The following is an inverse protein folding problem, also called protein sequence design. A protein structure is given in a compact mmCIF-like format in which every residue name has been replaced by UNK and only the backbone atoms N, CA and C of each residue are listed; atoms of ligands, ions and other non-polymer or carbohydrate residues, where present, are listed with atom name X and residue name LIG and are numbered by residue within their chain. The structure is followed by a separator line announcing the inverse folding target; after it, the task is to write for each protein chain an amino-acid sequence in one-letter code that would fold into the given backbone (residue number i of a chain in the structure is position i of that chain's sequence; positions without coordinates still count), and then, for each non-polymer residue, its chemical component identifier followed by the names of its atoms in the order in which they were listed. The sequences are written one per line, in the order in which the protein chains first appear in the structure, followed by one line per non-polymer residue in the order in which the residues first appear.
data_IF_882273032423
#
_entry.id   IF_882273032423
#
_cell.length_a   1.000
_cell.length_b   1.000
_cell.length_c   1.000
_cell.angle_alpha   90.00
_cell.angle_beta   90.00
_cell.angle_gamma   90.00
#
_symmetry.space_group_name_H-M   'P 1'
#
loop_
_entity.id
_entity.type
_entity.pdbx_description
1 polymer ?
#
# COMPACT_ATOMS: atom_id res chain seq x y z
N UNK A 1 -7.74 -2.54 25.08
CA UNK A 1 -6.93 -0.93 24.21
C UNK A 1 -6.78 -1.41 23.05
N UNK A 2 -6.98 -0.84 21.59
CA UNK A 2 -6.70 -1.19 20.54
C UNK A 2 -4.84 -0.71 20.06
N UNK A 3 -4.16 -1.51 20.18
CA UNK A 3 -2.98 -1.16 19.79
C UNK A 3 -2.71 -0.86 18.50
N UNK A 4 -1.77 0.72 17.63
CA UNK A 4 -1.65 0.75 16.61
C UNK A 4 -0.24 0.88 16.27
N UNK A 5 0.52 0.79 14.93
CA UNK A 5 1.46 0.87 14.98
C UNK A 5 1.79 2.26 14.01
N UNK A 6 2.70 3.11 14.77
CA UNK A 6 3.19 4.59 14.10
C UNK A 6 4.59 4.30 13.31
N UNK A 7 4.51 5.19 11.99
CA UNK A 7 5.94 5.26 11.44
C UNK A 7 6.37 6.93 11.36
N UNK A 8 7.65 6.86 11.56
CA UNK A 8 7.93 8.84 11.74
C UNK A 8 9.29 8.47 10.99
N UNK A 9 8.90 9.26 9.09
CA UNK A 9 10.16 8.98 8.75
C UNK A 9 10.87 10.89 8.55
N UNK A 10 12.22 10.58 8.14
CA UNK A 10 12.56 12.41 8.14
C UNK A 10 13.64 12.27 7.08
N UNK A 11 14.10 12.09 5.87
CA UNK A 11 14.60 11.91 5.03
C UNK A 11 14.54 10.24 5.13
N UNK A 12 14.16 9.55 5.09
CA UNK A 12 14.26 7.88 5.21
C UNK A 12 13.35 7.55 4.75
N UNK A 13 13.44 6.18 4.44
CA UNK A 13 12.59 5.36 4.07
C UNK A 13 11.85 3.66 5.56
N UNK A 14 11.29 4.05 6.07
CA UNK A 14 11.22 2.98 7.22
C UNK A 14 10.10 2.22 6.50
N UNK A 15 10.10 0.63 6.67
CA UNK A 15 9.61 -0.66 6.41
C UNK A 15 9.48 -1.59 6.79
N UNK A 16 8.40 -2.49 7.29
CA UNK A 16 8.52 -3.52 8.25
C UNK A 16 7.41 -4.46 7.28
N UNK A 17 7.86 -5.70 7.13
CA UNK A 17 6.93 -6.72 6.50
C UNK A 17 6.57 -7.69 7.37
N UNK A 18 5.31 -8.96 6.86
CA UNK A 18 5.08 -10.07 7.61
C UNK A 18 4.90 -11.34 6.84
N UNK A 19 5.22 -12.46 6.43
CA UNK A 19 5.48 -13.22 5.51
C UNK A 19 4.17 -13.96 6.24
N UNK A 20 3.14 -13.82 5.49
CA UNK A 20 1.72 -14.96 5.09
C UNK A 20 1.53 -15.60 4.21
N UNK A 21 0.43 -16.56 4.84
CA UNK A 21 -0.37 -17.54 3.84
C UNK A 21 -1.35 -17.37 3.56
N UNK A 22 -1.87 -16.72 2.64
CA UNK A 22 -3.61 -16.39 2.36
C UNK A 22 -4.27 -17.08 1.16
N UNK A 23 -5.08 -17.39 1.03
CA UNK A 23 -5.37 -17.89 -0.31
C UNK A 23 -6.65 -17.04 -1.10
N UNK A 24 -6.62 -16.50 -1.74
CA UNK A 24 -7.56 -15.32 -2.29
C UNK A 24 -8.45 -15.90 -2.93
N UNK A 25 -8.81 -17.37 -3.24
CA UNK A 25 -9.62 -17.59 -3.06
C UNK A 25 -11.28 -17.59 -2.43
N UNK A 26 -10.48 -17.90 -0.86
CA UNK A 26 -11.51 -17.66 0.36
C UNK A 26 -11.53 -16.57 0.22
N UNK A 27 -9.97 -15.81 0.81
CA UNK A 27 -9.99 -14.73 1.05
C UNK A 27 -10.01 -13.25 0.24
N UNK A 28 -10.38 -13.16 -0.46
CA UNK A 28 -9.98 -12.16 -1.78
C UNK A 28 -10.05 -10.92 -0.98
N UNK A 29 -10.39 -10.16 -0.07
CA UNK A 29 -10.43 -8.95 0.05
C UNK A 29 -9.37 -8.82 1.10
N UNK A 30 -8.77 -7.25 1.10
CA UNK A 30 -7.81 -7.16 2.12
C UNK A 30 -8.29 -5.68 2.89
N UNK A 31 -8.85 -5.65 4.28
CA UNK A 31 -9.28 -4.28 5.07
C UNK A 31 -8.17 -4.17 5.91
N UNK A 32 -7.77 -2.52 6.32
CA UNK A 32 -6.81 -2.05 7.26
C UNK A 32 -7.58 -0.69 7.33
N UNK A 33 -6.83 -0.27 8.73
CA UNK A 33 -7.11 1.19 9.03
C UNK A 33 -5.75 1.78 8.78
N UNK A 34 -5.70 3.30 8.34
CA UNK A 34 -4.64 4.35 8.44
C UNK A 34 -4.78 5.43 8.85
N UNK A 35 -4.03 6.30 9.39
CA UNK A 35 -3.97 7.70 9.42
C UNK A 35 -2.41 8.14 9.18
N UNK A 36 -2.75 9.44 8.28
CA UNK A 36 -1.90 10.47 7.91
C UNK A 36 -1.90 11.42 8.87
N UNK A 37 -0.68 11.89 9.50
CA UNK A 37 -0.55 13.29 9.92
C UNK A 37 -0.06 14.09 9.27
N UNK A 38 0.84 13.85 8.75
CA UNK A 38 1.81 14.30 7.91
C UNK A 38 2.18 13.79 6.48
N UNK A 39 1.85 14.04 5.42
CA UNK A 39 1.96 14.10 3.93
C UNK A 39 3.69 14.47 3.93
N UNK A 40 4.21 13.76 3.05
CA UNK A 40 5.72 13.38 2.27
C UNK A 40 5.76 15.26 1.54
N UNK A 41 5.76 16.40 1.77
CA UNK A 41 5.63 17.75 0.52
C UNK A 41 6.16 17.31 -0.74
N UNK A 42 5.26 17.55 -1.68
CA UNK A 42 6.29 17.28 -3.17
C UNK A 42 6.45 16.07 -3.30
N UNK A 43 5.87 15.22 -2.70
CA UNK A 43 5.80 13.43 -3.19
C UNK A 43 4.85 13.16 -4.14
N UNK A 44 5.45 12.52 -5.31
CA UNK A 44 4.46 11.72 -6.51
C UNK A 44 5.25 10.64 -6.53
N UNK A 45 4.55 9.36 -6.65
CA UNK A 45 4.76 7.95 -7.06
C UNK A 45 5.39 8.03 -8.18
N UNK A 46 5.04 8.75 -9.10
CA UNK A 46 5.13 8.58 -10.75
C UNK A 46 6.43 8.93 -10.80
N UNK A 47 7.73 9.45 -10.19
CA UNK A 47 9.17 10.13 -10.41
C UNK A 47 9.53 9.11 -9.44
N UNK A 48 11.43 9.11 -9.79
CA UNK A 48 12.15 8.44 -8.83
C UNK A 48 12.45 9.65 -7.78
N UNK A 49 12.79 10.44 -8.16
CA UNK A 49 13.11 12.12 -7.55
C UNK A 49 11.58 12.58 -6.05
N UNK A 50 10.69 12.21 -6.40
CA UNK A 50 9.57 12.31 -5.94
C UNK A 50 8.87 11.48 -5.12
N UNK A 51 9.45 9.77 -5.24
CA UNK A 51 8.80 8.91 -5.74
C UNK A 51 8.19 8.08 -3.80
N UNK A 52 8.08 9.18 -2.83
CA UNK A 52 7.82 9.11 -1.37
C UNK A 52 5.89 8.97 -1.64
N UNK A 53 5.75 8.22 -0.33
CA UNK A 53 4.35 8.22 -0.10
C UNK A 53 3.98 8.21 1.33
N UNK A 54 3.02 9.30 1.88
CA UNK A 54 2.80 9.59 3.32
C UNK A 54 2.36 8.30 3.92
N UNK A 55 1.53 7.06 3.44
CA UNK A 55 1.71 6.20 3.80
C UNK A 55 1.52 4.86 2.32
N UNK A 56 2.29 3.34 2.85
CA UNK A 56 1.61 2.59 1.76
C UNK A 56 1.63 1.21 2.45
N UNK A 57 0.57 0.49 1.85
CA UNK A 57 0.25 -1.02 2.28
C UNK A 57 0.56 -1.76 0.98
N UNK A 58 1.71 -2.70 0.98
CA UNK A 58 2.53 -3.63 0.24
C UNK A 58 1.37 -5.03 0.44
N UNK A 59 1.18 -5.84 -0.60
CA UNK A 59 0.64 -7.27 -1.13
C UNK A 59 2.23 -7.53 -1.97
N UNK A 60 2.63 -8.60 -1.33
CA UNK A 60 4.05 -9.16 -2.04
C UNK A 60 3.06 -10.20 -2.36
N UNK A 61 3.28 -10.97 -4.22
CA UNK A 61 3.16 -12.37 -4.36
C UNK A 61 4.37 -13.36 -5.11
N UNK A 62 4.18 -14.53 -4.53
CA UNK A 62 4.50 -15.80 -5.11
C UNK A 62 5.07 -15.30 -6.20
N UNK A 63 6.84 -15.15 -6.57
CA UNK A 63 7.67 -14.99 -7.68
C UNK A 63 9.08 -15.44 -8.07
N UNK A 64 9.15 -16.07 -9.18
CA UNK A 64 10.53 -17.01 -9.39
C UNK A 64 11.76 -15.86 -8.84
N UNK A 65 11.01 -14.26 -9.28
CA UNK A 65 12.17 -13.16 -10.02
C UNK A 65 12.55 -12.85 -8.10
N UNK A 66 13.97 -12.96 -7.84
CA UNK A 66 13.98 -12.14 -6.18
C UNK A 66 14.01 -11.03 -6.09
N UNK A 67 15.09 -10.74 -7.69
CA UNK A 67 14.86 -9.55 -7.60
C UNK A 67 14.32 -7.92 -8.41
N UNK A 68 12.76 -8.55 -8.56
CA UNK A 68 11.60 -7.84 -8.74
C UNK A 68 10.70 -8.30 -8.39
N UNK A 69 9.67 -8.64 -7.36
CA UNK A 69 9.19 -9.18 -6.87
C UNK A 69 7.41 -8.36 -7.11
N UNK A 70 6.85 -9.10 -7.71
CA UNK A 70 5.47 -8.73 -7.70
C UNK A 70 4.83 -8.29 -6.57
N UNK A 71 4.15 -7.36 -6.99
CA UNK A 71 3.51 -6.29 -5.35
C UNK A 71 2.64 -5.14 -5.87
N UNK A 72 1.28 -4.97 -5.31
CA UNK A 72 0.90 -3.76 -5.39
C UNK A 72 0.99 -2.99 -3.93
N UNK A 73 1.60 -1.82 -4.06
CA UNK A 73 1.17 -0.11 -3.21
C UNK A 73 0.08 -0.04 -3.15
N UNK A 74 -0.54 -0.53 -1.99
CA UNK A 74 -1.72 0.56 -1.80
C UNK A 74 -1.60 2.00 -1.11
N UNK A 75 -1.62 3.12 -1.45
CA UNK A 75 -1.22 4.74 -1.36
C UNK A 75 -1.91 5.33 -0.73
N UNK A 76 -1.57 6.47 0.22
CA UNK A 76 -1.53 7.82 0.94
C UNK A 76 -0.90 8.63 -0.06
N UNK A 77 -0.98 9.27 -0.91
CA UNK A 77 -0.27 10.20 -2.00
C UNK A 77 -0.25 11.57 -1.18
N UNK A 78 1.06 11.79 -1.81
CA UNK A 78 1.31 13.73 -0.89
C UNK A 78 1.18 14.43 -2.08
N UNK A 79 0.76 13.29 -3.21
CA UNK A 79 0.22 14.38 -4.79
C UNK A 79 -1.32 14.28 -4.74
N UNK A 80 -2.31 15.01 -5.72
CA UNK A 80 -3.39 14.98 -6.35
C UNK A 80 -3.63 14.42 -7.34
N UNK A 81 -3.16 12.94 -7.31
CA UNK A 81 -3.11 12.11 -7.70
C UNK A 81 -4.78 11.74 -7.60
N UNK A 82 -6.31 10.94 -8.72
CA UNK A 82 -6.90 10.85 -8.37
C UNK A 82 -7.02 9.35 -7.36
N UNK A 83 -8.42 9.18 -6.25
CA UNK A 83 -7.90 8.01 -5.79
C UNK A 83 -8.71 7.09 -7.04
N UNK A 84 -8.05 5.79 -6.56
CA UNK A 84 -7.97 4.88 -8.04
C UNK A 84 -7.04 4.81 -9.37
N UNK A 85 -6.17 6.26 -9.31
CA UNK A 85 -5.26 6.13 -10.23
C UNK A 85 -4.28 4.86 -10.04
N UNK A 86 -3.53 4.40 -11.18
CA UNK A 86 -2.61 3.06 -11.18
C UNK A 86 -1.51 3.37 -12.31
N UNK A 87 -0.79 3.68 -11.51
CA UNK A 87 1.00 3.29 -12.07
C UNK A 87 1.88 2.21 -11.57
N UNK A 88 2.96 1.95 -12.24
CA UNK A 88 3.96 1.55 -11.89
C UNK A 88 5.05 2.03 -10.72
N UNK A 89 5.93 1.45 -10.12
CA UNK A 89 6.61 2.05 -9.33
C UNK A 89 7.59 2.51 -10.30
N UNK A 90 8.70 3.71 -10.29
CA UNK A 90 9.41 4.24 -11.11
C UNK A 90 11.24 3.25 -10.37
N UNK A 91 11.37 2.62 -9.73
CA UNK A 91 12.11 1.50 -8.70
C UNK A 91 12.11 0.25 -9.59
N UNK A 92 10.98 -0.04 -9.13
CA UNK A 92 10.75 -1.97 -9.44
C UNK A 92 9.32 -1.88 -10.61
N UNK A 93 9.57 -2.26 -11.94
CA UNK A 93 8.60 -2.37 -12.74
C UNK A 93 7.30 -2.91 -12.58
N UNK A 94 7.66 -4.18 -11.67
CA UNK A 94 6.40 -5.23 -11.46
C UNK A 94 6.28 -4.81 -9.94
N UNK A 95 6.42 -3.85 -9.46
CA UNK A 95 5.43 -3.09 -8.76
C UNK A 95 4.30 -2.62 -8.83
N UNK A 96 3.05 -2.29 -8.57
CA UNK A 96 1.87 -1.47 -8.77
C UNK A 96 1.89 -0.58 -8.08
N UNK A 97 1.31 0.62 -8.06
CA UNK A 97 0.70 1.63 -7.10
C UNK A 97 -0.68 1.73 -7.42
N UNK A 98 -1.60 1.92 -6.10
CA UNK A 98 -2.96 2.07 -6.62
C UNK A 98 -3.33 3.05 -5.80
N UNK A 99 -3.29 4.32 -6.11
CA UNK A 99 -3.77 5.39 -4.96
C UNK A 99 -5.44 5.45 -4.23
N UNK A 100 -4.94 5.16 -3.00
CA UNK A 100 -6.60 5.24 -2.47
C UNK A 100 -6.92 6.29 -1.80
N UNK A 101 -6.13 6.53 -0.80
CA UNK A 101 -6.06 8.42 -0.31
C UNK A 101 -5.05 9.53 -1.14
N UNK A 102 -5.15 10.45 -0.92
CA UNK A 102 -4.31 11.44 -1.94
C UNK A 102 -4.15 13.08 -0.62
N UNK A 103 -4.10 14.17 -0.82
CA UNK A 103 -3.39 15.37 -0.57
C UNK A 103 -4.81 15.97 -0.09
N UNK A 104 -5.66 15.71 -0.55
CA UNK A 104 -7.42 16.36 -0.21
C UNK A 104 -8.12 15.43 0.83
N UNK A 105 -7.43 14.19 1.08
CA UNK A 105 -7.48 13.34 2.16
C UNK A 105 -7.99 14.15 3.37
N UNK A 106 -8.50 13.70 4.58
CA UNK A 106 -8.74 13.82 5.59
C UNK A 106 -7.45 13.86 6.51
N UNK A 107 -6.31 14.46 7.06
CA UNK A 107 -5.81 14.15 8.04
C UNK A 107 -5.96 14.67 9.51
N UNK A 108 -5.40 13.36 9.88
CA UNK A 108 -5.29 13.27 11.86
C UNK A 108 -6.67 12.52 11.92
N UNK A 109 -7.16 11.63 10.56
CA UNK A 109 -8.36 10.85 10.62
C UNK A 109 -8.42 9.52 10.62
N UNK A 110 -8.45 8.01 11.20
CA UNK A 110 -8.48 6.85 11.00
C UNK A 110 -9.09 6.98 9.79
N UNK A 111 -8.53 6.03 8.63
CA UNK A 111 -9.72 5.35 7.49
C UNK A 111 -9.83 4.25 7.44
N UNK A 112 -10.66 3.82 6.90
CA UNK A 112 -11.05 2.32 7.15
C UNK A 112 -10.65 2.13 5.11
N UNK A 113 -9.79 1.22 4.97
CA UNK A 113 -9.69 0.65 3.36
C UNK A 113 -10.31 -0.71 3.38
N UNK A 114 -10.84 -1.25 2.02
CA UNK A 114 -11.32 -2.57 1.88
C UNK A 114 -11.17 -2.60 0.02
N UNK A 115 -10.08 -3.33 0.10
CA UNK A 115 -9.55 -3.56 -1.36
C UNK A 115 -9.67 -5.10 -1.68
N UNK A 116 -10.23 -5.45 -2.83
CA UNK A 116 -9.96 -6.69 -3.72
C UNK A 116 -8.48 -6.95 -4.36
N UNK A 117 -8.29 -7.49 -3.18
CA UNK A 117 -6.32 -7.89 -3.54
C UNK A 117 -6.19 -9.14 -5.23
N UNK A 118 -7.59 -10.11 -5.07
CA UNK A 118 -7.57 -11.04 -6.09
C UNK A 118 -7.91 -10.12 -7.32
N UNK A 119 -8.52 -9.43 -7.47
CA UNK A 119 -9.38 -8.69 -8.74
C UNK A 119 -7.76 -7.44 -9.27
N UNK A 120 -7.44 -6.83 -7.96
CA UNK A 120 -6.40 -6.37 -8.81
C UNK A 120 -5.10 -6.50 -8.85
N UNK A 121 -4.16 -8.36 -8.68
CA UNK A 121 -3.97 -8.69 -9.03
C UNK A 121 -4.53 -9.43 -10.56
N UNK A 122 -5.45 -9.35 -10.78
CA UNK A 122 -6.23 -10.26 -12.39
C UNK A 122 -5.99 -8.37 -13.07
N UNK A 123 -6.10 -7.57 -12.44
CA UNK A 123 -6.09 -6.32 -13.50
C UNK A 123 -4.61 -6.09 -13.84
N UNK A 124 -3.48 -6.61 -12.84
CA UNK A 124 -2.56 -5.75 -13.33
C UNK A 124 -1.33 -6.52 -13.88
N UNK A 125 -2.09 -7.94 -14.28
CA UNK A 125 -1.12 -9.25 -14.97
C UNK A 125 -1.50 -9.95 -15.80
N UNK A 126 -3.43 -9.42 -15.70
CA UNK A 126 -3.77 -10.72 -16.69
C UNK A 126 -3.84 -12.14 -16.35
N UNK A 127 -3.81 -12.42 -14.68
CA UNK A 127 -3.36 -14.04 -14.89
C UNK A 127 -4.09 -14.07 -13.30
N UNK A 128 -4.97 -15.20 -13.16
CA UNK A 128 -5.22 -15.34 -11.79
C UNK A 128 -3.98 -15.82 -10.93
N UNK A 129 -3.96 -15.28 -9.65
CA UNK A 129 -3.17 -16.04 -8.49
C UNK A 129 -3.51 -16.35 -7.57
N UNK A 130 -3.66 -17.22 -6.82
CA UNK A 130 -3.90 -18.22 -5.24
C UNK A 130 -3.64 -17.37 -4.04
N UNK A 131 -2.07 -16.88 -3.93
CA UNK A 131 -1.27 -17.48 -2.56
C UNK A 131 -0.73 -15.56 -2.71
N UNK A 132 -0.90 -14.78 -1.50
CA UNK A 132 -0.16 -14.17 -0.89
C UNK A 132 0.53 -14.15 -0.49
N UNK A 133 2.46 -13.82 -0.29
CA UNK A 133 3.39 -14.41 0.61
C UNK A 133 3.96 -13.53 1.35
N UNK A 134 3.27 -11.94 1.61
CA UNK A 134 4.17 -11.48 2.43
C UNK A 134 2.97 -9.45 2.56
N UNK A 135 2.49 -8.92 3.17
CA UNK A 135 2.29 -8.12 3.55
C UNK A 135 3.57 -7.01 4.58
N UNK A 136 3.32 -6.01 3.85
CA UNK A 136 4.26 -5.07 4.42
C UNK A 136 3.45 -3.38 4.41
N UNK A 137 4.11 -2.88 5.71
CA UNK A 137 3.88 -1.27 5.15
C UNK A 137 4.85 -0.43 5.42
N UNK A 138 5.17 0.91 4.39
CA UNK A 138 5.91 1.66 4.57
C UNK A 138 5.73 3.48 4.60
N UNK A 139 6.39 4.12 5.31
CA UNK A 139 6.16 5.46 5.15
C UNK A 139 7.61 5.73 5.08
N UNK A 140 7.64 6.45 3.65
CA UNK A 140 8.62 7.11 3.20
C UNK A 140 8.31 8.67 2.76
N UNK A 141 10.33 8.85 3.04
CA UNK A 141 10.42 10.15 2.45
C UNK A 141 11.43 10.49 2.51
N UNK A 142 12.40 9.36 1.87
CA UNK A 142 13.93 9.75 1.62
C UNK A 142 13.78 10.27 0.37
N UNK A 143 13.09 10.51 -1.12
CA UNK A 143 13.34 10.87 -2.50
C UNK A 143 12.82 12.57 -1.73
N UNK A 144 12.31 13.02 -1.59
CA UNK A 144 11.68 14.16 -1.15
C UNK A 144 12.53 14.95 -0.20
N UNK A 145 13.32 14.57 0.85
CA UNK A 145 13.95 14.76 1.92
C UNK A 145 12.87 15.68 3.19
N UNK A 146 12.16 15.27 3.40
CA UNK A 146 10.35 15.91 4.37
C UNK A 146 10.73 15.08 4.90
N UNK A 147 9.35 15.32 5.53
CA UNK A 147 8.88 14.11 6.50
C UNK A 147 7.22 13.84 6.45
N UNK A 148 7.25 12.62 6.82
CA UNK A 148 6.34 11.67 6.89
C UNK A 148 5.69 10.87 7.60
N UNK A 149 4.58 11.25 8.45
CA UNK A 149 3.91 10.36 9.47
C UNK A 149 2.38 9.69 9.37
N UNK A 150 2.44 8.46 9.46
CA UNK A 150 1.13 7.67 9.38
C UNK A 150 1.43 6.28 10.50
N UNK A 151 0.46 5.98 10.37
CA UNK A 151 -0.15 4.87 12.10
C UNK A 151 -0.69 4.20 10.80
N UNK A 152 -0.71 2.97 11.83
CA UNK A 152 -1.46 1.54 10.90
C UNK A 152 -2.07 0.53 11.88
N UNK A 153 -3.34 0.35 11.57
CA UNK A 153 -4.26 -0.72 12.74
C UNK A 153 -4.81 -1.90 11.61
N UNK A 154 -5.72 -2.81 12.62
CA UNK A 154 -6.44 -3.57 12.27
C UNK A 154 -6.50 -4.51 10.49
N UNK A 155 -5.16 -5.08 10.54
CA UNK A 155 -5.38 -5.44 9.47
C UNK A 155 -5.97 -6.77 9.18
N UNK A 156 -6.36 -7.33 8.32
CA UNK A 156 -7.44 -8.82 8.05
C UNK A 156 -7.68 -8.85 6.70
N UNK A 157 -7.27 -10.07 6.60
CA UNK A 157 -8.36 -10.32 4.98
C UNK A 157 -9.45 -11.38 5.29
N UNK A 158 -10.74 -10.92 4.77
CA UNK A 158 -11.94 -11.03 5.23
C UNK A 158 -12.80 -11.89 3.66
N UNK A 159 -13.62 -12.75 3.70
CA UNK A 159 -13.65 -13.92 2.72
C UNK A 159 -15.13 -12.68 1.59
N UNK A 160 -15.37 -13.42 0.58
CA UNK A 160 -16.30 -12.94 -0.30
C UNK A 160 -17.95 -13.25 0.32
N UNK A 161 -18.78 -11.84 0.72
CA UNK A 161 -20.07 -11.95 1.02
C UNK A 161 -21.07 -12.46 0.40
N UNK A 162 -21.02 -14.09 0.60
CA UNK A 162 -22.14 -14.93 -0.19
C UNK A 162 -23.41 -14.07 0.56
N UNK A 163 -24.11 -13.52 -0.30
CA UNK A 163 -25.26 -12.95 0.36
C UNK A 163 -25.93 -13.92 0.19
N UNK A 164 -27.02 -15.01 1.42
CA UNK A 164 -28.05 -15.94 0.83
C UNK A 164 -29.02 -15.90 0.21
#
# INVERSE_FOLDING_TARGET
ENAYLTAHSRGEAIQIGKEIEIDLNKYPFLTWRWKVERLCEGGDERYKQTGDSAAGVYVVFPSWKKWNPKAIKYVWSASALPVGFKTKSPYASDTKIIILENKDSPLGKWIEEKVDVRKDYENSWGKKLKKVKLIGIMTDSDNTGEEAVAAYDDFYFEPEKVNP
#
